data_IF_225714359724
#
_entry.id   IF_225714359724
#
_cell.length_a   1.000
_cell.length_b   1.000
_cell.length_c   1.000
_cell.angle_alpha   90.00
_cell.angle_beta   90.00
_cell.angle_gamma   90.00
#
_symmetry.space_group_name_H-M   'P 1'
#
loop_
_entity.id
_entity.type
_entity.pdbx_description
1 polymer ?
#
# COMPACT_ATOMS: atom_id res chain seq x y z
N UNK A 1 18.97 6.35 11.46
CA UNK A 1 17.27 7.21 11.24
C UNK A 1 16.68 7.07 9.96
N UNK A 2 15.21 6.70 10.53
CA UNK A 2 13.71 6.81 9.45
C UNK A 2 14.33 8.79 9.56
N UNK A 3 13.85 9.38 8.74
CA UNK A 3 14.40 10.58 8.49
C UNK A 3 13.02 11.90 8.73
N UNK A 4 12.06 11.37 10.20
CA UNK A 4 11.16 11.95 10.51
C UNK A 4 9.79 10.99 9.65
N UNK A 5 10.32 10.73 8.51
CA UNK A 5 9.10 9.36 8.12
C UNK A 5 8.37 8.89 8.79
N UNK A 6 7.04 8.96 8.78
CA UNK A 6 5.78 7.63 9.69
C UNK A 6 4.82 6.88 8.99
N UNK A 7 5.22 7.29 7.51
CA UNK A 7 4.40 6.52 6.72
C UNK A 7 4.56 7.03 5.25
N UNK A 8 4.58 5.46 4.96
CA UNK A 8 4.85 5.11 3.11
C UNK A 8 3.55 5.09 2.31
N UNK A 9 3.57 6.00 1.11
CA UNK A 9 2.16 5.75 0.21
C UNK A 9 2.72 5.17 -0.90
N UNK A 10 2.52 4.56 -1.63
CA UNK A 10 2.83 4.02 -2.74
C UNK A 10 1.63 3.64 -3.61
N UNK A 11 1.75 3.54 -5.20
CA UNK A 11 0.86 3.12 -6.38
C UNK A 11 1.27 2.35 -7.24
N UNK A 12 0.49 0.97 -7.67
CA UNK A 12 0.90 0.19 -8.90
C UNK A 12 -0.99 0.53 -9.85
N UNK A 13 -0.29 -0.17 -10.98
CA UNK A 13 -1.03 -0.02 -11.85
C UNK A 13 -2.26 -1.36 -11.75
N UNK A 14 -3.47 -1.27 -11.74
CA UNK A 14 -4.25 -2.73 -11.52
C UNK A 14 -4.07 -4.03 -12.66
N UNK A 15 -2.94 -3.81 -13.76
CA UNK A 15 -2.41 -4.45 -14.48
C UNK A 15 -0.91 -5.21 -14.04
N UNK A 16 -0.70 -4.80 -12.78
CA UNK A 16 0.57 -5.17 -12.02
C UNK A 16 0.03 -6.41 -10.92
N UNK A 17 -0.70 -7.46 -11.25
CA UNK A 17 -0.79 -8.37 -9.82
C UNK A 17 0.42 -8.77 -9.10
N UNK A 18 1.81 -8.89 -9.95
CA UNK A 18 2.54 -9.35 -9.03
C UNK A 18 3.37 -8.37 -8.37
N UNK A 19 2.83 -6.73 -8.21
CA UNK A 19 3.42 -5.89 -7.95
C UNK A 19 2.31 -5.73 -6.03
N UNK A 20 0.88 -6.38 -6.66
CA UNK A 20 0.07 -6.36 -5.73
C UNK A 20 0.37 -7.12 -4.79
N UNK A 21 0.54 -8.36 -4.75
CA UNK A 21 0.94 -9.61 -4.29
C UNK A 21 1.97 -9.32 -3.62
N UNK A 22 2.91 -8.59 -3.88
CA UNK A 22 4.47 -8.50 -3.43
C UNK A 22 4.51 -7.23 -2.50
N UNK A 23 3.44 -6.24 -2.35
CA UNK A 23 2.94 -5.34 -1.26
C UNK A 23 2.30 -5.78 -0.48
N UNK A 24 1.07 -6.33 -0.79
CA UNK A 24 0.68 -7.48 0.20
C UNK A 24 1.12 -8.21 1.08
N UNK A 25 2.59 -8.89 0.70
CA UNK A 25 3.46 -9.60 1.54
C UNK A 25 4.24 -9.30 2.52
N UNK A 26 4.41 -7.30 2.07
CA UNK A 26 4.87 -6.39 2.26
C UNK A 26 4.66 -5.71 3.45
N UNK A 27 3.36 -6.49 3.52
CA UNK A 27 2.34 -5.40 5.20
C UNK A 27 2.04 -4.24 4.22
N UNK A 28 1.91 -3.83 3.43
CA UNK A 28 1.11 -2.89 2.85
C UNK A 28 -0.24 -2.80 3.13
N UNK A 29 -1.01 -2.10 3.63
CA UNK A 29 -1.84 -2.05 3.29
C UNK A 29 -2.97 -1.43 2.24
N UNK A 30 -3.44 -2.01 1.26
CA UNK A 30 -4.46 -1.90 0.26
C UNK A 30 -5.68 -0.66 0.64
N UNK A 31 -5.40 0.41 -0.22
CA UNK A 31 -6.51 1.78 -0.03
C UNK A 31 -7.56 1.34 -1.01
N UNK A 32 -8.21 0.01 -1.55
CA UNK A 32 -8.80 -0.55 -2.22
C UNK A 32 -9.50 -1.86 -2.15
N UNK A 33 -10.74 -2.35 -2.50
CA UNK A 33 -11.80 -4.07 -2.49
C UNK A 33 -10.51 -4.69 -3.44
N UNK A 34 -9.96 -5.65 -2.70
CA UNK A 34 -8.90 -7.13 -3.10
C UNK A 34 -9.74 -8.31 -3.57
N UNK A 35 -11.37 -8.38 -3.25
CA UNK A 35 -12.19 -8.87 -4.03
C UNK A 35 -13.25 -8.09 -5.38
N UNK A 36 -12.95 -7.41 -5.86
CA UNK A 36 -13.27 -6.29 -6.94
C UNK A 36 -12.54 -6.98 -8.21
N UNK A 37 -12.87 -6.71 -9.12
CA UNK A 37 -12.07 -7.07 -10.46
C UNK A 37 -11.46 -5.97 -10.57
N UNK A 38 -10.27 -6.35 -10.82
CA UNK A 38 -9.35 -5.02 -11.43
C UNK A 38 -9.38 -4.25 -12.56
N UNK A 39 -10.12 -4.65 -13.23
CA UNK A 39 -10.88 -4.01 -14.80
C UNK A 39 -11.77 -3.16 -14.41
N UNK A 40 -12.31 -3.24 -13.06
CA UNK A 40 -13.39 -1.91 -12.74
C UNK A 40 -12.45 -0.45 -12.20
N UNK A 41 -11.18 -1.07 -11.62
CA UNK A 41 -10.55 0.07 -11.47
C UNK A 41 -9.91 0.90 -12.38
N UNK A 42 -9.93 0.35 -13.89
CA UNK A 42 -9.60 1.09 -15.15
C UNK A 42 -10.88 1.62 -15.69
N UNK A 43 -12.00 2.12 -14.75
CA UNK A 43 -13.33 2.97 -15.83
C UNK A 43 -13.00 4.00 -14.69
N UNK A 44 -13.82 5.03 -15.05
CA UNK A 44 -14.42 6.19 -14.16
C UNK A 44 -15.12 6.20 -13.26
N UNK A 45 -15.00 6.18 -12.11
CA UNK A 45 -14.47 7.50 -11.99
C UNK A 45 -12.87 6.96 -11.63
N UNK A 46 -12.79 5.60 -11.51
CA UNK A 46 -11.12 5.02 -11.13
C UNK A 46 -10.19 5.57 -12.01
N UNK A 47 -8.70 5.79 -11.57
CA UNK A 47 -8.04 6.11 -12.23
C UNK A 47 -7.10 5.11 -12.72
N UNK A 48 -7.28 4.01 -12.62
CA UNK A 48 -6.51 2.37 -12.49
C UNK A 48 -5.19 2.09 -11.50
N UNK A 49 -5.24 3.11 -10.73
CA UNK A 49 -4.13 3.41 -9.57
C UNK A 49 -4.61 2.32 -8.32
N UNK A 50 -3.74 1.09 -7.79
CA UNK A 50 -4.05 0.68 -6.65
C UNK A 50 -2.80 1.42 -6.05
N UNK A 51 -3.78 1.98 -4.63
CA UNK A 51 -3.14 2.74 -3.40
C UNK A 51 -2.69 1.86 -2.46
N UNK A 52 -1.67 2.06 -1.67
CA UNK A 52 -1.08 0.98 -0.63
C UNK A 52 -0.62 2.10 0.38
N UNK A 53 -1.01 1.98 1.63
CA UNK A 53 -0.14 2.74 2.75
C UNK A 53 0.67 1.07 3.51
N UNK A 54 1.43 2.10 4.49
CA UNK A 54 2.40 1.46 5.28
C UNK A 54 2.94 2.55 6.37
N UNK A 55 2.70 1.93 7.51
CA UNK A 55 2.60 3.05 8.97
C UNK A 55 4.20 1.97 9.18
N UNK A 56 5.33 3.23 9.18
CA UNK A 56 6.65 3.36 9.86
C UNK A 56 6.58 3.14 11.37
N UNK A 57 6.05 1.74 11.76
CA UNK A 57 6.39 2.16 13.56
C UNK A 57 7.19 2.29 13.72
N UNK A 58 7.47 3.00 14.66
CA UNK A 58 8.69 3.27 15.91
C UNK A 58 8.87 2.13 16.43
N UNK A 59 9.17 1.24 15.87
CA UNK A 59 9.59 0.10 16.95
C UNK A 59 11.06 0.44 17.82
N UNK A 60 11.17 1.58 17.65
CA UNK A 60 12.47 2.09 18.44
C UNK A 60 12.34 2.87 20.04
N UNK A 61 11.01 2.89 20.15
CA UNK A 61 10.79 4.48 20.98
C UNK A 61 9.56 3.68 22.37
N UNK A 62 9.82 2.33 22.21
CA UNK A 62 9.13 1.30 23.70
C UNK A 62 9.93 0.16 24.03
N UNK A 63 10.98 0.28 23.73
CA UNK A 63 11.86 -1.03 24.71
C UNK A 63 12.87 -0.30 25.66
N UNK A 64 12.80 0.84 26.28
CA UNK A 64 13.44 0.80 27.60
C UNK A 64 13.07 2.22 28.05
N UNK A 65 12.49 2.08 29.37
CA UNK A 65 11.70 2.69 30.34
C UNK A 65 11.49 1.98 31.37
#
# INVERSE_FOLDING_TARGET
>A
MLAGYSQIYLTTGFRQPEAVRLYLSQGYQPQFDLNRDPEEYSQPPFDGRLRFTKTLVREALSKTA
#
